data_IF_958304459705
#
_entry.id   IF_958304459705
#
_cell.length_a   1.000
_cell.length_b   1.000
_cell.length_c   1.000
_cell.angle_alpha   90.00
_cell.angle_beta   90.00
_cell.angle_gamma   90.00
#
_symmetry.space_group_name_H-M   'P 1'
#
loop_
_entity.id
_entity.type
_entity.pdbx_description
1 polymer ?
#
# COMPACT_ATOMS: atom_id res chain seq x y z
N UNK A 1 32.36 33.83 16.98
CA UNK A 1 30.86 33.36 16.70
C UNK A 1 29.97 34.11 16.68
N UNK A 2 29.34 33.30 15.26
CA UNK A 2 28.12 34.03 14.98
C UNK A 2 27.36 33.69 14.93
N UNK A 3 25.86 33.94 15.83
CA UNK A 3 24.55 33.11 15.74
C UNK A 3 23.78 33.09 14.33
N UNK A 4 23.73 32.15 13.68
CA UNK A 4 23.15 31.84 12.28
C UNK A 4 21.32 31.77 12.85
N UNK A 5 20.78 32.91 12.86
CA UNK A 5 19.31 32.84 12.62
C UNK A 5 19.00 32.37 11.81
N UNK A 6 18.49 31.33 11.87
CA UNK A 6 17.38 30.58 10.80
C UNK A 6 16.33 31.15 11.30
N UNK A 7 15.77 32.13 10.05
CA UNK A 7 14.34 32.67 9.83
C UNK A 7 13.60 32.07 9.08
N UNK A 8 13.09 31.10 10.27
CA UNK A 8 11.95 29.93 9.51
C UNK A 8 10.89 30.95 8.89
N UNK A 9 10.83 31.03 7.69
CA UNK A 9 10.05 31.75 6.96
C UNK A 9 8.78 30.99 6.73
N UNK A 10 7.88 31.04 8.05
CA UNK A 10 6.35 30.57 7.85
C UNK A 10 5.72 31.48 6.75
N UNK A 11 5.74 31.00 5.24
CA UNK A 11 4.57 31.54 4.87
C UNK A 11 3.06 30.67 5.10
N UNK A 12 2.27 31.71 5.44
CA UNK A 12 0.39 30.78 5.79
C UNK A 12 0.75 30.09 4.19
N UNK A 13 0.77 28.70 4.08
CA UNK A 13 0.67 28.39 2.97
C UNK A 13 -0.80 27.29 3.68
N UNK A 14 -1.71 28.17 2.99
CA UNK A 14 -3.16 27.66 3.27
C UNK A 14 -3.36 26.22 2.34
N UNK A 15 -2.90 25.14 3.12
CA UNK A 15 -2.76 23.86 2.72
C UNK A 15 -4.03 23.08 3.70
N UNK A 16 -4.72 22.56 2.16
CA UNK A 16 -5.46 21.82 2.51
C UNK A 16 -5.60 20.45 3.08
N UNK A 17 -5.74 20.20 3.93
CA UNK A 17 -6.05 18.75 4.19
C UNK A 17 -6.87 17.65 3.71
N UNK A 18 -6.53 16.51 3.02
CA UNK A 18 -7.39 15.55 2.64
C UNK A 18 -7.35 14.11 2.90
N UNK A 19 -8.76 13.65 3.67
CA UNK A 19 -8.52 12.32 4.42
C UNK A 19 -9.57 11.67 3.69
N UNK A 20 -8.73 10.33 3.05
CA UNK A 20 -9.54 9.52 2.35
C UNK A 20 -9.53 8.28 3.17
N UNK A 21 -10.44 7.42 2.96
CA UNK A 21 -11.16 6.14 3.74
C UNK A 21 -11.32 5.37 2.37
N UNK A 22 -10.70 4.50 2.54
CA UNK A 22 -11.01 3.48 1.19
C UNK A 22 -11.47 2.21 1.69
N UNK A 23 -12.21 1.82 0.83
CA UNK A 23 -12.07 -0.01 0.92
C UNK A 23 -11.87 -0.26 -0.52
N UNK A 24 -11.70 -1.72 -0.57
CA UNK A 24 -11.21 -2.27 -1.75
C UNK A 24 -10.53 -4.14 -2.03
N UNK A 25 -10.13 -4.04 -3.17
CA UNK A 25 -9.90 -5.61 -2.81
C UNK A 25 -8.21 -5.74 -3.53
N UNK A 26 -7.31 -6.61 -2.46
CA UNK A 26 -6.28 -6.99 -3.49
C UNK A 26 -6.18 -8.35 -4.27
N UNK A 27 -5.26 -8.01 -5.40
CA UNK A 27 -5.23 -9.53 -5.85
C UNK A 27 -3.48 -9.88 -6.27
N UNK A 28 -3.52 -10.93 -6.10
CA UNK A 28 -1.92 -11.53 -6.32
C UNK A 28 -1.21 -11.72 -5.05
N UNK A 29 0.14 -11.89 -5.26
CA UNK A 29 1.04 -12.24 -4.21
C UNK A 29 1.05 -13.68 -4.95
N UNK A 30 2.67 -14.36 -4.99
CA UNK A 30 2.70 -15.25 -4.92
C UNK A 30 4.22 -16.09 -4.40
N UNK A 31 3.94 -16.84 -3.98
CA UNK A 31 4.96 -17.34 -2.78
C UNK A 31 5.86 -18.84 -3.37
N UNK A 32 7.06 -19.24 -3.81
CA UNK A 32 7.60 -20.18 -4.17
C UNK A 32 7.97 -21.15 -2.85
N UNK A 33 7.83 -22.45 -2.81
CA UNK A 33 8.68 -23.34 -1.98
C UNK A 33 9.77 -23.41 -2.81
N UNK A 34 10.93 -24.27 -1.70
CA UNK A 34 12.44 -24.74 -2.21
C UNK A 34 12.47 -25.68 -3.52
N UNK A 35 11.25 -26.45 -3.63
CA UNK A 35 10.81 -27.21 -4.57
C UNK A 35 10.21 -26.70 -5.93
N UNK A 36 10.16 -25.36 -5.92
CA UNK A 36 9.78 -24.62 -7.16
C UNK A 36 8.10 -24.59 -7.41
N UNK A 37 7.51 -25.10 -6.42
CA UNK A 37 5.81 -25.01 -6.03
C UNK A 37 5.49 -23.64 -6.12
N UNK A 38 4.45 -23.05 -6.69
CA UNK A 38 3.95 -21.68 -6.70
C UNK A 38 2.46 -22.06 -5.70
N UNK A 39 3.00 -21.24 -5.08
CA UNK A 39 1.12 -21.05 -4.34
C UNK A 39 0.74 -19.44 -3.97
N UNK A 40 -0.32 -19.56 -4.46
CA UNK A 40 -0.92 -18.20 -5.03
C UNK A 40 -1.76 -17.89 -3.35
N UNK A 41 -1.32 -16.52 -3.79
CA UNK A 41 -2.39 -16.01 -2.09
C UNK A 41 -3.56 -15.20 -2.55
N UNK A 42 -4.85 -15.98 -1.73
CA UNK A 42 -5.86 -15.83 -2.15
C UNK A 42 -6.04 -14.28 -2.06
N UNK A 43 -7.27 -13.98 -3.22
CA UNK A 43 -7.67 -12.40 -3.08
C UNK A 43 -8.26 -11.88 -1.78
N UNK A 44 -8.12 -11.00 -1.28
CA UNK A 44 -8.70 -10.60 -0.19
C UNK A 44 -8.94 -8.94 0.37
N UNK A 45 -10.52 -8.51 0.68
CA UNK A 45 -10.35 -7.65 0.91
C UNK A 45 -9.41 -6.47 1.56
N UNK A 46 -9.00 -5.54 1.44
CA UNK A 46 -8.32 -4.24 2.13
C UNK A 46 -9.47 -3.26 2.71
N UNK A 47 -9.01 -2.44 3.61
CA UNK A 47 -9.24 -1.22 3.69
C UNK A 47 -7.95 -0.77 4.32
N UNK A 48 -8.26 1.26 3.14
CA UNK A 48 -7.03 1.74 3.18
C UNK A 48 -7.40 3.62 4.03
N UNK A 49 -6.30 4.25 4.39
CA UNK A 49 -6.53 5.42 4.65
C UNK A 49 -5.81 6.20 3.96
N UNK A 50 -5.85 7.28 3.63
CA UNK A 50 -4.76 8.47 2.73
C UNK A 50 -5.21 9.79 4.10
N UNK A 51 -3.86 10.35 4.18
CA UNK A 51 -3.86 12.14 4.58
C UNK A 51 -2.84 12.57 3.72
N UNK A 52 -2.97 13.64 3.06
CA UNK A 52 -2.65 14.04 2.10
C UNK A 52 -2.97 15.43 2.42
N UNK A 53 -1.92 16.03 1.79
CA UNK A 53 -2.05 18.23 1.89
C UNK A 53 -1.45 18.44 0.07
N UNK A 54 -2.26 19.30 -0.70
CA UNK A 54 -2.05 20.03 -1.69
C UNK A 54 -0.74 20.92 -1.97
N UNK A 55 0.32 19.98 -2.86
CA UNK A 55 1.42 20.13 -3.30
C UNK A 55 1.56 20.39 -5.23
N UNK A 56 1.65 22.07 -4.84
CA UNK A 56 1.73 22.22 -6.63
C UNK A 56 0.65 21.60 -7.31
N UNK A 57 0.70 21.06 -8.19
CA UNK A 57 -0.39 20.59 -9.11
C UNK A 57 -1.19 19.10 -8.69
N UNK A 58 -0.67 18.65 -7.65
CA UNK A 58 -1.15 17.39 -6.82
C UNK A 58 -1.09 16.99 -5.32
N UNK A 59 -0.87 16.32 -4.69
CA UNK A 59 -0.85 16.03 -3.27
C UNK A 59 0.05 15.01 -3.20
N UNK A 60 0.36 15.53 -2.07
CA UNK A 60 1.52 14.75 -0.85
C UNK A 60 1.15 14.56 0.17
N UNK A 61 1.44 12.93 0.79
CA UNK A 61 0.76 12.50 2.09
C UNK A 61 1.30 11.10 2.55
N UNK A 62 0.75 10.38 3.48
CA UNK A 62 1.04 9.50 3.73
C UNK A 62 -0.52 8.33 3.34
N UNK A 63 -0.28 7.07 3.28
CA UNK A 63 -1.46 6.13 2.98
C UNK A 63 -0.87 5.05 3.58
N UNK A 64 -1.96 4.64 4.53
CA UNK A 64 -2.31 2.82 5.28
C UNK A 64 -2.34 1.95 4.71
N UNK A 65 -2.68 0.71 4.57
CA UNK A 65 -3.75 -0.43 3.99
C UNK A 65 -3.12 -1.50 5.23
N UNK A 66 -4.38 -1.77 5.20
CA UNK A 66 -4.43 -3.54 5.97
C UNK A 66 -5.49 -3.91 5.36
N UNK A 67 -4.70 -5.46 4.64
CA UNK A 67 -5.31 -6.54 4.46
C UNK A 67 -5.20 -7.89 5.57
N UNK A 68 -6.15 -8.68 5.17
CA UNK A 68 -6.47 -9.73 5.61
C UNK A 68 -5.95 -11.27 4.39
N UNK A 69 -5.80 -12.11 4.24
CA UNK A 69 -5.61 -12.98 3.29
C UNK A 69 -5.15 -14.46 3.99
N UNK A 70 -5.86 -15.03 2.75
CA UNK A 70 -5.11 -16.53 2.83
C UNK A 70 -4.43 -17.23 2.24
N UNK A 71 -3.43 -18.00 2.21
CA UNK A 71 -2.53 -19.20 1.72
C UNK A 71 -3.43 -19.88 1.79
N UNK A 72 -3.22 -20.14 -0.30
CA UNK A 72 -4.50 -21.63 -0.87
C UNK A 72 -3.19 -22.37 -0.45
N UNK A 73 -3.97 -23.62 0.30
CA UNK A 73 -3.17 -24.81 1.10
C UNK A 73 -2.60 -24.86 2.38
N UNK A 74 -2.18 -23.73 2.40
CA UNK A 74 -2.02 -23.89 4.49
C UNK A 74 -2.89 -23.03 4.89
N UNK A 75 -4.23 -23.62 5.88
CA UNK A 75 -5.16 -22.78 6.11
C UNK A 75 -4.50 -21.67 7.32
N UNK A 76 -3.82 -20.92 7.08
CA UNK A 76 -3.11 -19.89 8.09
C UNK A 76 -3.74 -18.36 7.20
N UNK A 77 -4.01 -17.59 7.96
CA UNK A 77 -4.48 -16.48 7.70
C UNK A 77 -3.11 -15.49 8.14
N UNK A 78 -2.96 -14.21 6.79
CA UNK A 78 -1.29 -13.88 6.49
C UNK A 78 -2.49 -12.75 6.67
N UNK A 79 -1.83 -11.24 6.94
CA UNK A 79 -2.22 -10.16 7.88
C UNK A 79 -1.18 -9.24 7.23
N UNK A 80 -1.31 -7.83 6.20
CA UNK A 80 -0.03 -7.17 5.93
C UNK A 80 -0.82 -5.80 5.80
N UNK A 81 0.50 -5.55 6.58
CA UNK A 81 -0.34 -3.84 6.46
C UNK A 81 1.46 -3.38 6.25
N UNK A 82 0.55 -2.04 5.30
CA UNK A 82 1.88 -1.09 4.35
C UNK A 82 1.29 0.60 4.70
N UNK A 83 2.77 1.01 5.17
CA UNK A 83 3.00 2.12 5.50
C UNK A 83 3.78 3.21 4.54
N UNK A 84 3.57 4.10 3.14
CA UNK A 84 3.60 4.68 2.37
C UNK A 84 3.64 6.73 2.44
N UNK A 85 4.89 6.95 2.68
CA UNK A 85 5.07 7.93 2.25
C UNK A 85 4.32 8.35 0.48
N UNK A 86 3.39 8.91 -0.03
CA UNK A 86 3.02 9.39 -1.45
C UNK A 86 2.93 10.35 -1.55
N UNK A 87 3.42 10.36 -3.28
CA UNK A 87 3.07 12.00 -4.06
C UNK A 87 2.34 11.62 -5.37
N UNK A 88 1.15 12.17 -6.01
CA UNK A 88 0.29 12.20 -6.91
C UNK A 88 0.83 13.74 -8.00
N UNK A 89 0.48 13.44 -8.99
CA UNK A 89 -0.14 14.28 -9.59
C UNK A 89 -1.64 14.22 -10.46
N UNK A 90 -2.51 15.68 -10.24
CA UNK A 90 -3.84 15.48 -11.01
C UNK A 90 -4.21 16.44 -12.36
N UNK A 91 -4.50 15.58 -13.20
CA UNK A 91 -5.15 16.45 -14.66
C UNK A 91 -6.81 16.33 -14.23
N UNK A 92 -7.33 17.35 -14.58
CA UNK A 92 -8.16 18.25 -14.68
C UNK A 92 -9.37 17.46 -16.00
N UNK A 93 -10.16 16.89 -15.89
CA UNK A 93 -10.72 16.14 -17.22
C UNK A 93 -11.70 16.73 -17.38
N UNK A 94 -12.98 17.41 -16.69
CA UNK A 94 -13.92 18.14 -16.81
C UNK A 94 -13.79 18.81 -15.50
N UNK A 95 -15.10 19.66 -14.87
CA UNK A 95 -15.54 20.58 -14.11
C UNK A 95 -15.45 19.94 -12.67
N UNK A 96 -15.34 18.36 -13.09
CA UNK A 96 -15.65 17.42 -11.30
C UNK A 96 -14.93 16.25 -11.27
N UNK A 97 -14.38 16.09 -12.70
CA UNK A 97 -13.73 15.02 -12.85
C UNK A 97 -12.48 15.18 -12.80
N UNK A 98 -11.64 14.51 -12.25
CA UNK A 98 -9.92 14.87 -12.33
C UNK A 98 -8.96 13.52 -12.12
N UNK A 99 -8.25 13.05 -13.14
CA UNK A 99 -7.54 11.75 -13.11
C UNK A 99 -6.04 12.00 -12.43
N UNK A 100 -5.74 10.94 -11.68
CA UNK A 100 -4.40 11.47 -11.17
C UNK A 100 -3.47 10.12 -11.11
N UNK A 101 -1.82 10.08 -11.32
CA UNK A 101 -1.14 9.24 -10.73
C UNK A 101 -0.04 9.58 -10.02
N UNK A 102 0.54 8.42 -9.47
CA UNK A 102 1.39 8.84 -8.05
C UNK A 102 2.34 7.62 -7.74
N UNK A 103 3.00 7.73 -6.68
CA UNK A 103 4.01 6.91 -6.54
C UNK A 103 4.06 7.21 -5.26
N UNK A 104 4.04 5.83 -4.49
CA UNK A 104 4.70 5.44 -3.12
C UNK A 104 5.48 5.58 -2.37
N UNK A 105 6.34 5.24 -1.08
CA UNK A 105 7.61 4.45 -0.95
C UNK A 105 7.14 4.23 0.71
N UNK A 106 7.51 3.07 1.73
CA UNK A 106 7.63 2.87 2.43
C UNK A 106 8.04 1.70 3.30
N UNK A 107 7.11 1.15 4.03
CA UNK A 107 7.53 -0.07 4.08
C UNK A 107 6.16 -1.25 4.72
N UNK A 108 6.37 -2.12 4.73
CA UNK A 108 5.32 -3.25 5.09
C UNK A 108 5.63 -4.23 6.27
N UNK A 109 4.38 -4.73 6.96
CA UNK A 109 4.33 -5.24 8.08
C UNK A 109 3.83 -6.68 7.97
N UNK A 110 4.18 -8.08 8.20
CA UNK A 110 3.50 -8.96 7.76
C UNK A 110 2.98 -9.85 9.17
N UNK A 111 1.82 -9.39 9.77
CA UNK A 111 2.03 -10.50 10.80
C UNK A 111 1.17 -11.51 10.15
N UNK A 112 2.48 -12.87 10.34
CA UNK A 112 2.30 -14.04 10.11
C UNK A 112 3.53 -14.54 11.23
N UNK A 113 2.78 -15.57 11.94
CA UNK A 113 3.75 -16.55 12.75
C UNK A 113 4.51 -17.14 11.94
N UNK A 114 4.88 -17.56 10.69
CA UNK A 114 6.42 -18.48 10.44
C UNK A 114 7.14 -17.86 9.62
N UNK A 115 6.96 -16.35 9.55
CA UNK A 115 8.32 -15.52 9.50
C UNK A 115 8.69 -14.93 10.06
N UNK A 116 10.34 -14.87 10.44
CA UNK A 116 11.20 -14.26 10.94
C UNK A 116 11.53 -12.45 10.92
N UNK A 117 11.35 -12.32 10.22
CA UNK A 117 11.43 -10.93 9.73
C UNK A 117 9.81 -10.51 9.27
N UNK A 118 9.36 -9.90 10.03
CA UNK A 118 8.37 -9.52 9.81
C UNK A 118 7.77 -7.82 9.03
N UNK A 119 9.17 -7.37 8.74
CA UNK A 119 9.48 -5.91 8.13
C UNK A 119 9.87 -5.87 6.84
N UNK A 120 9.06 -5.45 5.74
CA UNK A 120 10.18 -5.38 4.28
C UNK A 120 9.88 -4.09 3.68
N UNK A 121 11.02 -3.53 3.01
CA UNK A 121 10.36 -2.17 2.25
C UNK A 121 9.22 -2.40 1.68
N UNK A 122 8.90 -1.46 1.35
CA UNK A 122 7.63 -1.20 -0.25
C UNK A 122 7.50 -0.57 -0.67
N UNK A 123 7.07 -0.42 -2.22
CA UNK A 123 6.62 0.49 -3.16
C UNK A 123 5.52 0.86 -3.85
N UNK A 124 4.92 1.73 -3.95
CA UNK A 124 3.95 1.42 -5.00
C UNK A 124 3.52 2.86 -6.07
N UNK A 125 3.01 2.44 -7.28
CA UNK A 125 2.20 3.49 -8.37
C UNK A 125 1.33 3.13 -8.19
N UNK A 126 0.29 3.89 -8.68
CA UNK A 126 -1.23 4.09 -8.46
C UNK A 126 -1.57 5.22 -9.44
N UNK A 127 -3.10 4.78 -9.67
CA UNK A 127 -3.52 5.99 -10.85
C UNK A 127 -4.87 5.51 -10.32
N UNK A 128 -5.60 6.69 -10.52
CA UNK A 128 -7.30 6.54 -10.29
C UNK A 128 -7.91 8.30 -11.12
N UNK A 129 -9.26 7.73 -10.39
CA UNK A 129 -10.43 9.33 -10.95
C UNK A 129 -10.79 9.35 -9.66
N UNK A 130 -11.17 11.02 -9.39
CA UNK A 130 -11.39 12.11 -8.72
C UNK A 130 -12.65 12.11 -9.24
N UNK A 131 -14.33 12.52 -8.73
CA UNK A 131 -15.24 13.23 -8.91
C UNK A 131 -15.58 13.76 -7.64
N UNK A 132 -15.90 14.78 -7.54
CA UNK A 132 -16.07 15.99 -7.02
C UNK A 132 -17.87 15.95 -6.89
N UNK A 133 -18.50 15.55 -5.90
CA UNK A 133 -19.64 15.68 -5.35
C UNK A 133 -20.18 17.12 -4.98
N UNK A 134 -18.90 17.55 -3.55
CA UNK A 134 -19.58 18.59 -3.26
C UNK A 134 -18.04 19.51 -3.39
N UNK A 135 -18.24 20.76 -2.71
CA UNK A 135 -17.31 21.53 -2.71
C UNK A 135 -16.06 20.74 -1.46
N UNK A 136 -16.36 20.10 -0.73
CA UNK A 136 -15.35 19.46 0.58
C UNK A 136 -15.60 17.56 0.50
N UNK A 137 -16.42 16.76 -0.66
CA UNK A 137 -16.54 15.82 -0.83
C UNK A 137 -16.06 15.18 -1.96
N UNK A 138 -15.43 14.13 -2.18
CA UNK A 138 -15.15 13.74 -3.52
C UNK A 138 -15.13 12.38 -3.48
N UNK A 139 -15.91 11.38 -4.63
CA UNK A 139 -15.47 10.33 -4.92
C UNK A 139 -13.97 9.96 -5.35
N UNK A 140 -13.54 8.77 -4.98
CA UNK A 140 -12.41 8.68 -5.93
C UNK A 140 -12.12 7.16 -5.90
N UNK A 141 -11.85 6.35 -7.24
CA UNK A 141 -11.19 5.48 -7.24
C UNK A 141 -9.49 5.16 -7.59
N UNK A 142 -8.66 4.00 -7.15
CA UNK A 142 -7.79 4.31 -7.79
C UNK A 142 -7.43 2.84 -7.76
N UNK A 143 -6.64 2.36 -9.06
CA UNK A 143 -5.82 1.03 -8.88
C UNK A 143 -4.29 1.31 -8.17
N UNK A 144 -3.78 0.52 -7.71
CA UNK A 144 -2.74 0.33 -7.08
C UNK A 144 -1.49 -1.26 -7.25
N UNK A 145 -0.36 -1.03 -7.67
CA UNK A 145 0.37 -1.85 -8.35
C UNK A 145 1.23 -1.61 -6.54
N UNK A 146 1.68 -2.63 -5.95
CA UNK A 146 2.42 -2.66 -4.59
C UNK A 146 3.68 -3.66 -4.97
N UNK A 147 4.64 -3.62 -4.73
CA UNK A 147 5.92 -4.15 -4.62
C UNK A 147 6.33 -4.21 -3.21
N UNK A 148 6.94 -5.53 -2.56
CA UNK A 148 7.28 -5.40 -1.59
C UNK A 148 8.71 -6.66 -2.09
N UNK A 149 10.02 -5.83 -0.86
CA UNK A 149 10.92 -6.44 -0.76
C UNK A 149 10.56 -7.54 0.22
N UNK A 150 11.06 -8.89 -0.14
CA UNK A 150 10.95 -10.01 0.77
C UNK A 150 12.15 -10.35 1.20
N UNK A 151 12.41 -11.06 2.42
CA UNK A 151 14.22 -11.14 3.04
C UNK A 151 13.90 -12.87 2.36
N UNK A 152 14.62 -13.08 1.82
CA UNK A 152 15.56 -14.28 1.15
C UNK A 152 15.67 -15.68 1.77
N UNK A 153 15.70 -15.26 3.07
CA UNK A 153 16.35 -15.84 4.40
C UNK A 153 15.01 -16.21 5.25
N UNK A 154 14.11 -15.94 4.85
CA UNK A 154 12.79 -16.31 5.30
C UNK A 154 12.10 -17.78 5.03
N UNK A 155 12.45 -18.72 5.68
CA UNK A 155 11.68 -19.89 5.51
C UNK A 155 10.62 -19.83 6.60
N UNK A 156 9.52 -20.46 6.01
CA UNK A 156 8.08 -21.30 6.51
C UNK A 156 8.51 -22.33 6.42
N UNK A 157 8.35 -22.97 7.84
CA UNK A 157 8.21 -24.49 8.13
C UNK A 157 6.82 -25.07 8.17
N UNK A 158 6.37 -25.45 6.84
CA UNK A 158 4.79 -25.89 7.08
C UNK A 158 4.64 -26.94 7.75
N UNK A 159 4.11 -27.28 9.05
CA UNK A 159 3.70 -28.17 9.83
C UNK A 159 2.39 -29.36 8.81
N UNK A 160 2.95 -29.76 8.32
CA UNK A 160 1.58 -31.27 7.48
C UNK A 160 1.89 -32.13 8.13
N UNK A 161 0.58 -32.95 8.88
CA UNK A 161 0.87 -34.16 9.62
C UNK A 161 1.16 -35.45 9.18
N UNK A 162 2.01 -35.25 8.34
CA UNK A 162 3.06 -36.41 7.74
C UNK A 162 4.69 -35.89 7.07
N UNK A 163 5.38 -36.21 7.99
CA UNK A 163 6.97 -36.23 8.07
C UNK A 163 7.66 -35.54 6.77
N UNK A 164 7.53 -34.34 6.60
CA UNK A 164 8.62 -33.68 5.54
C UNK A 164 7.80 -32.50 5.54
N UNK A 165 8.94 -32.18 6.67
CA UNK A 165 8.52 -30.22 6.56
C UNK A 165 8.92 -29.71 5.32
N UNK A 166 8.04 -28.91 4.40
CA UNK A 166 8.33 -27.82 3.99
C UNK A 166 8.79 -26.79 4.08
N UNK A 167 9.58 -26.37 3.85
CA UNK A 167 10.51 -24.91 3.75
C UNK A 167 10.04 -23.63 2.75
N UNK A 168 9.40 -23.28 3.18
CA UNK A 168 8.33 -22.04 1.99
C UNK A 168 9.97 -20.92 1.84
N UNK A 169 10.55 -20.18 0.77
CA UNK A 169 11.12 -19.11 0.44
C UNK A 169 10.92 -18.58 -0.27
N UNK A 170 10.61 -17.26 -0.56
CA UNK A 170 10.92 -16.34 -1.80
C UNK A 170 12.00 -16.59 -2.53
N UNK A 171 11.68 -17.04 -3.89
CA UNK A 171 12.62 -16.94 -4.75
C UNK A 171 12.77 -15.75 -5.47
N UNK A 172 11.90 -14.95 -5.82
CA UNK A 172 11.81 -12.99 -5.63
C UNK A 172 12.20 -12.07 -4.84
N UNK A 173 12.98 -11.30 -4.35
CA UNK A 173 13.49 -10.55 -3.59
C UNK A 173 11.81 -9.42 -3.84
N UNK A 174 10.77 -9.52 -4.80
CA UNK A 174 9.45 -8.99 -4.99
C UNK A 174 8.63 -9.62 -4.87
N UNK A 175 7.48 -9.12 -3.78
CA UNK A 175 6.45 -9.59 -3.81
C UNK A 175 5.50 -8.75 -4.60
N UNK A 176 4.90 -8.85 -5.58
CA UNK A 176 3.61 -8.34 -6.49
C UNK A 176 2.45 -8.39 -6.00
N UNK A 177 1.55 -7.15 -5.96
CA UNK A 177 0.17 -7.33 -5.44
C UNK A 177 -0.24 -6.12 -6.11
N UNK A 178 -1.68 -6.47 -6.07
CA UNK A 178 -2.34 -5.19 -7.18
C UNK A 178 -3.72 -5.38 -6.33
N UNK A 179 -4.01 -3.52 -5.96
CA UNK A 179 -5.26 -3.26 -5.26
C UNK A 179 -6.11 -2.38 -6.28
N UNK A 180 -7.71 -2.52 -5.97
CA UNK A 180 -8.54 -2.01 -6.30
C UNK A 180 -9.01 -0.96 -5.37
N UNK A 181 -9.19 0.18 -5.59
CA UNK A 181 -10.04 0.83 -4.42
C UNK A 181 -11.06 1.64 -4.47
N UNK A 182 -12.05 1.91 -3.61
CA UNK A 182 -13.20 2.67 -3.99
C UNK A 182 -12.86 3.62 -2.30
N UNK A 183 -12.99 5.07 -2.46
CA UNK A 183 -12.93 5.83 -1.38
C UNK A 183 -13.99 6.93 -1.55
N UNK A 184 -13.72 7.89 -0.37
CA UNK A 184 -14.40 9.13 -0.08
C UNK A 184 -13.64 9.85 0.48
N UNK A 185 -13.53 10.94 -0.29
CA UNK A 185 -12.40 12.17 0.02
C UNK A 185 -13.11 13.36 1.08
N UNK A 186 -12.65 13.36 1.86
CA UNK A 186 -12.86 14.74 2.82
C UNK A 186 -11.82 15.66 2.55
N UNK A 187 -12.39 17.00 2.41
CA UNK A 187 -11.38 18.50 2.31
C UNK A 187 -11.32 19.35 3.63
N UNK A 188 -10.47 19.54 4.03
CA UNK A 188 -10.90 20.72 5.25
C UNK A 188 -9.81 21.88 5.12
#
# INVERSE_FOLDING_TARGET
MLPLLLSLLAFPVKSELYVTPYFGYTLGGKVEDQQQRHYDIKPSENIALAIETSFQTGRIGFFYSHQSSQVEQIDNQATMHYLHFQSSIYYPLESKSSAFIGVGLGGSYADVDWVNNKYGFSSSVFAGIDYKIASNLTITSHFRWLGTMVDNDTSAICQLEQNNGCVIGFRSNWMNQFAFNLGLGLRF
#
